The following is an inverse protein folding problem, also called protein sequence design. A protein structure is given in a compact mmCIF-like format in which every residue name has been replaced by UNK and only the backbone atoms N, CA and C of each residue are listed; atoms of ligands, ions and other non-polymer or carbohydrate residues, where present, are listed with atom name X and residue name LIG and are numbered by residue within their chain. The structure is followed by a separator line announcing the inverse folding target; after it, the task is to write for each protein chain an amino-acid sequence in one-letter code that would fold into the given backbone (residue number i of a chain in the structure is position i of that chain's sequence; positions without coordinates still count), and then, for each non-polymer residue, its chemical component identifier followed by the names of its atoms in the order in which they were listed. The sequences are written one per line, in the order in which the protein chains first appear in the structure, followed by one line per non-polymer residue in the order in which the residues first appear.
data_IF_517699920351
#
_entry.id   IF_517699920351
#
_cell.length_a   1.000
_cell.length_b   1.000
_cell.length_c   1.000
_cell.angle_alpha   90.00
_cell.angle_beta   90.00
_cell.angle_gamma   90.00
#
_symmetry.space_group_name_H-M   'P 1'
#
loop_
_entity.id
_entity.type
_entity.pdbx_description
1 polymer ?
#
# COMPACT_ATOMS: atom_id res chain seq x y z
N UNK A 1 30.23 3.63 3.80
CA UNK A 1 30.03 5.48 3.97
C UNK A 1 28.88 5.56 5.22
N UNK A 2 29.24 6.80 4.90
CA UNK A 2 28.28 7.64 6.25
C UNK A 2 27.13 7.85 5.65
N UNK A 3 25.78 7.59 5.76
CA UNK A 3 24.66 8.26 4.95
C UNK A 3 24.19 8.84 6.04
N UNK A 4 23.47 9.98 5.63
CA UNK A 4 22.53 10.58 6.81
C UNK A 4 21.38 11.21 5.96
N UNK A 5 20.09 10.72 6.33
CA UNK A 5 18.94 10.53 5.40
C UNK A 5 17.84 11.88 6.19
N UNK A 6 17.38 12.40 5.21
CA UNK A 6 16.04 12.91 5.97
C UNK A 6 14.59 12.57 5.50
N UNK A 7 13.61 13.05 6.46
CA UNK A 7 12.82 12.40 6.63
C UNK A 7 12.52 11.18 6.51
N UNK A 8 13.60 9.90 7.32
CA UNK A 8 14.19 9.02 7.55
C UNK A 8 12.71 8.10 8.39
N UNK A 9 11.83 8.72 9.53
CA UNK A 9 10.43 8.08 9.92
C UNK A 9 9.89 7.62 8.47
N UNK A 10 9.43 8.13 7.48
CA UNK A 10 8.94 7.27 6.55
C UNK A 10 8.45 6.35 6.04
N UNK A 11 7.77 5.65 6.21
CA UNK A 11 7.56 3.73 5.83
C UNK A 11 9.01 3.25 4.93
N UNK A 12 8.87 4.17 3.67
CA UNK A 12 10.06 4.07 2.52
C UNK A 12 11.57 4.61 2.69
N UNK A 13 11.69 5.20 3.26
CA UNK A 13 12.95 5.83 3.98
C UNK A 13 13.56 5.20 4.93
N UNK A 14 12.45 4.87 5.81
CA UNK A 14 12.82 3.57 7.39
C UNK A 14 13.54 2.40 6.77
N UNK A 15 12.51 1.80 5.97
CA UNK A 15 12.85 0.87 5.11
C UNK A 15 14.41 1.05 4.34
N UNK A 16 14.65 1.98 3.23
CA UNK A 16 15.78 2.12 2.76
C UNK A 16 17.23 2.22 4.07
N UNK A 17 16.74 2.74 5.25
CA UNK A 17 17.67 3.42 6.26
C UNK A 17 17.65 2.23 7.27
N UNK A 18 17.31 0.46 7.21
CA UNK A 18 17.60 -0.54 7.63
C UNK A 18 18.20 -1.52 6.39
N UNK A 19 17.81 -1.49 4.79
CA UNK A 19 18.58 -2.02 4.27
C UNK A 19 20.31 -1.25 3.77
N UNK A 20 20.39 0.14 4.17
CA UNK A 20 21.36 0.54 4.14
C UNK A 20 22.38 0.23 5.26
N UNK A 21 22.00 0.16 6.48
CA UNK A 21 22.57 -0.83 7.75
C UNK A 21 22.73 -1.76 7.55
N UNK A 22 22.03 -2.86 6.38
CA UNK A 22 22.27 -4.41 6.39
C UNK A 22 23.02 -4.46 5.38
N UNK A 23 23.61 -3.65 4.94
CA UNK A 23 24.58 -3.40 3.77
C UNK A 23 25.91 -3.09 4.05
N UNK A 24 26.09 -2.70 5.48
CA UNK A 24 27.04 -2.26 6.27
C UNK A 24 27.60 -0.32 6.32
N UNK A 25 26.46 0.31 6.39
CA UNK A 25 26.72 1.49 5.94
C UNK A 25 26.66 2.24 7.38
N UNK A 26 27.34 3.12 7.69
CA UNK A 26 26.97 3.78 8.98
C UNK A 26 25.42 4.52 8.74
N UNK A 27 24.62 4.24 9.32
CA UNK A 27 23.22 5.45 9.13
C UNK A 27 22.61 6.16 9.98
N UNK A 28 22.49 7.57 9.83
CA UNK A 28 21.98 8.65 10.76
C UNK A 28 20.94 9.03 9.94
N UNK A 29 20.00 10.08 10.75
CA UNK A 29 18.97 10.57 9.64
C UNK A 29 17.86 11.64 10.55
N UNK A 30 17.10 12.16 10.31
CA UNK A 30 16.14 13.21 11.10
C UNK A 30 14.77 13.05 10.44
N UNK A 31 13.90 13.13 11.20
CA UNK A 31 12.84 14.00 10.61
C UNK A 31 11.77 15.05 11.64
N UNK A 32 10.62 15.37 11.12
CA UNK A 32 10.38 16.31 11.59
C UNK A 32 9.31 15.84 13.04
N UNK A 33 9.20 14.59 13.12
CA UNK A 33 8.83 13.94 14.48
C UNK A 33 9.02 12.59 14.09
N UNK A 34 10.10 12.28 15.80
CA UNK A 34 10.74 11.32 15.73
C UNK A 34 9.35 10.20 16.53
N UNK A 35 8.65 9.20 16.36
CA UNK A 35 7.87 8.64 16.51
C UNK A 35 7.43 7.24 16.21
N UNK A 36 7.12 6.35 17.42
CA UNK A 36 7.11 4.65 16.84
C UNK A 36 5.43 4.16 16.12
N UNK A 37 6.14 3.26 14.94
CA UNK A 37 7.02 2.88 15.32
C UNK A 37 7.95 2.65 14.52
N UNK A 38 7.99 3.65 13.78
CA UNK A 38 9.51 3.36 12.81
C UNK A 38 10.68 3.90 13.77
N UNK A 39 10.60 4.77 14.51
CA UNK A 39 11.49 5.28 15.24
C UNK A 39 12.36 3.94 16.01
N UNK A 40 11.42 3.59 17.21
CA UNK A 40 11.92 2.20 17.64
C UNK A 40 12.65 1.64 16.90
N UNK A 41 12.18 1.17 15.91
CA UNK A 41 12.68 -0.08 14.56
C UNK A 41 13.97 0.59 14.59
N UNK A 42 14.34 1.38 13.95
CA UNK A 42 15.86 2.34 13.52
C UNK A 42 16.83 2.60 14.40
N UNK A 43 15.94 2.87 15.88
CA UNK A 43 17.47 2.73 17.28
C UNK A 43 17.37 0.93 17.41
N UNK A 44 16.45 0.56 17.61
CA UNK A 44 17.19 -1.15 17.59
C UNK A 44 17.97 -1.38 17.12
N UNK A 45 18.54 -0.83 15.62
CA UNK A 45 19.42 -1.28 14.58
C UNK A 45 20.79 -0.16 14.78
N UNK A 46 20.51 0.59 15.85
CA UNK A 46 21.51 1.31 16.56
C UNK A 46 21.87 2.95 15.46
N UNK A 47 20.69 3.28 14.73
CA UNK A 47 20.77 4.21 13.75
C UNK A 47 20.28 5.41 14.66
N UNK A 48 21.42 6.15 14.54
CA UNK A 48 20.94 7.65 15.37
C UNK A 48 20.00 8.73 14.81
N UNK A 49 18.77 9.20 15.73
CA UNK A 49 17.86 9.80 14.86
C UNK A 49 17.79 10.75 15.30
N UNK A 50 17.93 12.27 14.78
CA UNK A 50 17.88 13.59 14.95
C UNK A 50 16.15 14.38 14.83
N UNK A 51 15.80 14.89 15.81
CA UNK A 51 14.31 15.43 15.78
C UNK A 51 14.14 16.87 14.69
N UNK A 52 13.60 17.63 14.22
CA UNK A 52 14.19 18.26 13.20
C UNK A 52 14.91 18.70 12.31
N UNK A 53 15.39 19.91 11.14
CA UNK A 53 15.88 19.87 10.11
C UNK A 53 16.71 21.23 10.29
N UNK A 54 17.74 21.00 11.12
CA UNK A 54 18.71 22.19 11.38
C UNK A 54 19.98 21.81 10.87
N UNK A 55 20.92 23.25 10.51
CA UNK A 55 21.76 23.04 9.89
C UNK A 55 22.82 22.85 10.67
N UNK A 56 22.65 22.68 11.85
CA UNK A 56 23.64 21.88 12.70
C UNK A 56 24.14 20.58 12.20
N UNK A 57 23.14 20.18 11.77
CA UNK A 57 23.37 18.04 11.44
C UNK A 57 24.44 18.75 10.04
N UNK A 58 25.02 19.65 10.08
CA UNK A 58 26.32 19.54 8.51
C UNK A 58 27.69 19.18 9.66
N UNK A 59 27.38 19.10 10.94
CA UNK A 59 28.53 18.81 11.39
C UNK A 59 28.53 16.92 12.12
N UNK A 60 27.47 16.46 11.43
CA UNK A 60 27.98 15.08 11.05
C UNK A 60 28.83 14.63 10.05
N UNK A 61 28.88 15.68 8.98
CA UNK A 61 29.86 15.33 7.79
C UNK A 61 29.64 13.96 7.08
N UNK A 62 27.92 13.45 6.97
CA UNK A 62 28.21 12.31 6.41
C UNK A 62 28.86 12.39 5.09
N UNK A 63 29.26 11.42 4.30
CA UNK A 63 29.63 11.37 3.09
C UNK A 63 28.44 11.30 1.93
N UNK A 64 27.32 11.64 2.59
CA UNK A 64 25.94 11.61 1.38
C UNK A 64 24.71 11.83 2.05
N UNK A 65 24.00 13.00 1.56
CA UNK A 65 22.42 13.13 2.02
C UNK A 65 21.61 12.30 1.35
N UNK A 66 21.05 11.70 1.83
CA UNK A 66 19.40 10.34 1.16
C UNK A 66 18.81 11.46 1.35
N UNK A 67 17.74 12.07 0.63
CA UNK A 67 16.73 12.88 0.56
C UNK A 67 15.18 12.76 0.28
N UNK A 68 14.26 12.23 0.93
CA UNK A 68 13.30 12.16 0.79
C UNK A 68 12.34 12.68 0.28
N UNK A 69 10.93 12.51 -0.18
CA UNK A 69 10.13 13.29 -0.52
C UNK A 69 9.39 14.46 0.19
N UNK A 70 9.48 14.34 1.24
CA UNK A 70 8.86 15.13 2.53
C UNK A 70 9.63 16.45 2.62
N UNK A 71 11.16 16.53 1.85
CA UNK A 71 12.29 17.37 1.76
C UNK A 71 11.37 18.73 0.63
N UNK A 72 11.45 19.69 1.09
CA UNK A 72 11.42 20.91 -0.13
C UNK A 72 12.26 21.95 0.26
N UNK A 73 12.52 22.89 -0.67
CA UNK A 73 13.18 23.94 -0.68
C UNK A 73 12.44 25.03 0.58
N UNK A 74 13.59 26.14 1.01
CA UNK A 74 13.52 26.67 2.27
C UNK A 74 13.40 25.66 3.84
N UNK A 75 13.40 24.44 3.47
CA UNK A 75 14.11 23.54 4.81
C UNK A 75 15.35 23.68 5.20
N UNK A 76 15.60 24.10 6.50
CA UNK A 76 17.11 24.75 7.01
C UNK A 76 18.02 23.88 6.65
N UNK A 77 18.06 22.65 6.87
CA UNK A 77 19.41 21.47 6.61
C UNK A 77 19.29 21.91 5.25
N UNK A 78 18.35 21.50 4.14
CA UNK A 78 18.51 21.06 2.99
C UNK A 78 18.82 22.41 2.27
N UNK A 79 18.41 23.45 2.42
CA UNK A 79 19.67 24.74 2.26
C UNK A 79 20.91 24.74 2.39
N UNK A 80 21.11 24.29 4.35
CA UNK A 80 22.71 24.08 4.37
C UNK A 80 23.10 23.14 3.51
N UNK A 81 22.76 22.27 3.26
CA UNK A 81 23.54 21.32 2.50
C UNK A 81 23.59 21.81 0.65
N UNK A 82 22.79 22.22 0.45
CA UNK A 82 22.76 22.98 -1.27
C UNK A 82 23.58 24.06 -1.00
N UNK A 83 24.52 25.03 0.09
CA UNK A 83 24.95 25.97 0.03
C UNK A 83 26.47 25.53 0.30
N UNK A 84 26.47 24.31 1.37
CA UNK A 84 27.95 23.86 1.22
C UNK A 84 28.35 22.69 0.10
N UNK A 85 27.45 22.87 -1.11
CA UNK A 85 27.82 21.83 -2.02
C UNK A 85 27.91 20.23 -1.81
N UNK A 86 27.43 19.83 -1.03
CA UNK A 86 27.63 18.56 -0.35
C UNK A 86 26.93 17.41 -1.11
N UNK A 87 27.09 16.43 -1.14
CA UNK A 87 26.54 15.57 -1.77
C UNK A 87 25.53 14.67 -1.40
N UNK A 88 24.34 14.49 -2.48
CA UNK A 88 22.93 14.51 -2.09
C UNK A 88 22.51 13.62 -3.17
N UNK A 89 21.35 12.59 -3.01
CA UNK A 89 20.45 12.16 -3.51
C UNK A 89 19.32 11.40 -2.96
N UNK A 90 18.54 10.95 -4.00
CA UNK A 90 16.61 10.71 -3.47
C UNK A 90 16.73 9.32 -3.36
N UNK A 91 16.35 9.13 -2.15
CA UNK A 91 16.09 7.54 -1.53
C UNK A 91 15.80 6.89 -3.02
N UNK A 92 15.02 6.56 -4.00
CA UNK A 92 15.21 5.83 -5.09
C UNK A 92 16.35 5.06 -5.62
N UNK A 93 16.74 6.29 -5.88
CA UNK A 93 17.86 6.48 -6.59
C UNK A 93 19.34 5.94 -6.13
N UNK A 94 19.42 6.22 -4.73
CA UNK A 94 20.33 5.48 -3.83
C UNK A 94 19.94 4.13 -3.71
N UNK A 95 19.12 2.95 -3.95
CA UNK A 95 18.59 1.95 -3.59
C UNK A 95 18.71 1.68 -5.07
N UNK A 96 17.95 2.41 -6.21
CA UNK A 96 18.67 1.72 -7.48
C UNK A 96 19.96 1.12 -7.62
N UNK A 97 20.88 2.45 -7.30
CA UNK A 97 22.30 2.38 -7.61
C UNK A 97 23.07 1.55 -7.00
N UNK A 98 22.97 1.28 -5.36
CA UNK A 98 24.05 0.78 -4.67
C UNK A 98 23.25 -0.57 -3.91
N UNK A 99 21.70 -1.03 -4.63
CA UNK A 99 21.29 -2.02 -3.66
C UNK A 99 21.22 -3.25 -4.64
N UNK A 100 20.05 -2.52 -5.85
CA UNK A 100 18.92 -3.53 -6.49
C UNK A 100 20.35 -3.70 -8.05
N UNK A 101 21.48 -2.68 -8.32
CA UNK A 101 22.18 -2.99 -8.82
C UNK A 101 22.55 -4.69 -8.64
N UNK A 102 22.58 -5.31 -9.77
CA UNK A 102 22.86 -6.82 -9.82
C UNK A 102 22.20 -7.90 -9.63
N UNK A 103 21.11 -7.09 -8.64
CA UNK A 103 19.42 -8.36 -8.26
C UNK A 103 18.83 -8.34 -9.41
N UNK A 104 18.17 -9.59 -9.04
CA UNK A 104 16.59 -9.74 -9.93
C UNK A 104 16.05 -8.87 -9.74
N UNK A 105 15.55 -7.84 -9.43
CA UNK A 105 14.09 -6.96 -9.11
C UNK A 105 13.34 -7.84 -9.54
N UNK A 106 12.19 -8.02 -9.02
CA UNK A 106 10.74 -8.04 -9.07
C UNK A 106 10.19 -6.86 -8.36
N UNK A 107 9.41 -5.97 -9.04
CA UNK A 107 9.01 -4.76 -9.02
C UNK A 107 7.14 -5.06 -9.04
N UNK A 108 6.68 -4.27 -8.22
CA UNK A 108 5.20 -4.05 -8.07
C UNK A 108 4.65 -2.46 -8.16
N UNK A 109 3.91 -2.71 -9.28
CA UNK A 109 3.12 -1.38 -9.68
C UNK A 109 1.86 -1.39 -10.44
N UNK A 110 1.13 -0.31 -9.99
CA UNK A 110 -0.04 -0.14 -9.61
C UNK A 110 -1.29 0.54 -8.98
N UNK A 111 -2.21 1.35 -9.53
CA UNK A 111 -2.90 1.95 -8.58
C UNK A 111 -3.26 2.05 -7.46
N UNK A 112 -3.32 0.36 -7.69
CA UNK A 112 -3.90 -0.46 -6.09
C UNK A 112 -3.18 -1.88 -6.59
N UNK A 113 -3.04 -2.15 -4.98
CA UNK A 113 -2.67 -3.88 -4.80
C UNK A 113 -1.52 -3.55 -4.73
N UNK A 114 -0.50 -3.00 -4.49
CA UNK A 114 0.91 -3.24 -4.65
C UNK A 114 1.70 -3.59 -3.45
N UNK A 115 0.94 -3.09 -2.40
CA UNK A 115 1.50 -3.87 -0.83
C UNK A 115 1.23 -4.85 -0.77
N UNK A 116 -0.23 -5.27 -0.98
CA UNK A 116 -0.60 -7.00 -1.00
C UNK A 116 -0.03 -7.76 -1.75
N UNK A 117 0.13 -7.23 -3.47
CA UNK A 117 1.11 -8.73 -3.98
C UNK A 117 2.48 -8.69 -3.93
N UNK A 118 3.16 -7.48 -3.62
CA UNK A 118 4.71 -7.83 -3.21
C UNK A 118 4.59 -8.29 -2.02
N UNK A 119 4.04 -7.90 -1.03
CA UNK A 119 3.79 -9.23 -0.10
C UNK A 119 3.93 -10.81 -0.43
N UNK A 120 2.37 -10.95 -1.06
CA UNK A 120 2.66 -12.18 -1.59
C UNK A 120 3.55 -12.88 -2.44
N UNK A 121 4.38 -12.07 -3.73
CA UNK A 121 5.26 -12.11 -3.71
C UNK A 121 6.84 -12.70 -3.11
N UNK A 122 6.50 -11.56 -2.21
CA UNK A 122 8.22 -11.78 -1.34
C UNK A 122 7.58 -13.65 -0.41
N UNK A 123 6.32 -13.56 -0.25
CA UNK A 123 6.06 -15.08 0.90
C UNK A 123 6.44 -15.65 -0.25
N UNK A 124 5.70 -16.07 -1.68
CA UNK A 124 6.31 -17.00 -2.99
C UNK A 124 7.22 -17.67 -2.60
N UNK A 125 8.30 -16.42 -2.65
CA UNK A 125 9.42 -16.81 -2.79
C UNK A 125 10.76 -17.05 -1.80
N UNK A 126 9.99 -16.52 -0.47
CA UNK A 126 9.80 -17.22 0.92
C UNK A 126 10.20 -18.94 1.18
N UNK A 127 8.90 -19.29 0.65
CA UNK A 127 8.42 -20.50 1.07
C UNK A 127 8.88 -21.73 0.09
N UNK A 128 9.28 -21.16 -1.17
CA UNK A 128 10.11 -21.94 -2.19
C UNK A 128 11.64 -21.96 -1.79
N UNK A 129 12.01 -21.64 -0.82
CA UNK A 129 13.21 -21.17 -0.30
C UNK A 129 14.57 -20.53 -0.66
N UNK A 130 14.12 -19.50 -1.71
CA UNK A 130 14.49 -18.79 -2.45
C UNK A 130 15.02 -17.35 -1.75
N UNK A 131 14.56 -16.97 -0.50
CA UNK A 131 14.73 -15.94 0.79
C UNK A 131 14.83 -14.56 0.14
N UNK A 132 14.07 -14.23 -0.79
CA UNK A 132 14.22 -12.79 -1.30
C UNK A 132 14.69 -11.64 -0.32
N UNK A 133 15.83 -10.80 -1.17
CA UNK A 133 15.55 -9.25 -0.46
C UNK A 133 14.03 -8.48 -0.33
N UNK A 134 13.86 -7.56 -0.02
CA UNK A 134 12.10 -6.97 0.06
C UNK A 134 12.45 -5.67 0.59
N UNK A 135 11.68 -4.34 -0.05
CA UNK A 135 11.32 -3.40 0.36
C UNK A 135 9.97 -2.96 0.07
N UNK A 136 8.55 -3.05 0.97
CA UNK A 136 7.57 -3.25 1.16
C UNK A 136 6.65 -2.75 2.07
N UNK A 137 5.66 -1.66 1.53
CA UNK A 137 4.74 -0.81 2.31
C UNK A 137 4.24 -1.11 3.14
N UNK A 138 3.96 -2.43 3.48
CA UNK A 138 3.34 -2.65 4.59
C UNK A 138 3.55 -4.14 5.11
N UNK A 139 3.60 -4.37 6.70
CA UNK A 139 4.06 -5.29 7.17
C UNK A 139 3.09 -6.73 7.03
N UNK A 140 3.90 -7.47 6.50
CA UNK A 140 3.31 -8.88 6.32
C UNK A 140 3.31 -9.88 7.07
N UNK A 141 2.54 -10.78 7.91
CA UNK A 141 2.64 -10.74 9.01
C UNK A 141 3.03 -11.94 9.04
N UNK A 142 3.96 -13.19 8.16
CA UNK A 142 4.32 -13.65 7.83
C UNK A 142 6.47 -13.23 8.21
N UNK A 143 6.77 -12.33 8.24
CA UNK A 143 8.39 -11.48 8.29
C UNK A 143 8.02 -10.41 9.11
N UNK A 144 6.90 -10.04 9.92
CA UNK A 144 7.29 -8.74 10.66
C UNK A 144 7.84 -7.80 10.61
N UNK A 145 8.70 -7.45 9.48
CA UNK A 145 9.39 -6.73 8.97
C UNK A 145 8.87 -6.06 7.48
N UNK A 146 9.05 -4.86 7.43
CA UNK A 146 8.80 -3.97 6.06
C UNK A 146 9.79 -4.34 4.80
N UNK A 147 11.07 -4.51 5.59
CA UNK A 147 12.34 -4.53 4.75
C UNK A 147 12.98 -5.77 5.34
N UNK A 148 13.71 -5.78 4.15
CA UNK A 148 15.01 -6.80 4.46
C UNK A 148 16.30 -6.87 3.48
N UNK A 149 17.71 -6.85 3.82
CA UNK A 149 18.38 -6.91 3.04
C UNK A 149 19.65 -7.80 3.59
N UNK A 150 20.32 -8.61 2.74
CA UNK A 150 21.73 -9.45 2.73
C UNK A 150 21.93 -9.56 1.20
N UNK A 151 23.04 -9.12 0.73
CA UNK A 151 23.76 -8.87 -0.45
C UNK A 151 24.25 -10.14 -1.11
N UNK A 152 24.11 -11.16 -0.53
CA UNK A 152 24.36 -12.87 -1.11
C UNK A 152 22.77 -13.25 -1.38
N UNK A 153 22.01 -12.93 -1.51
CA UNK A 153 20.43 -12.84 -2.31
C UNK A 153 20.68 -12.27 -3.38
N UNK A 154 19.46 -13.09 -4.78
CA UNK A 154 19.60 -13.09 -6.08
C UNK A 154 18.57 -12.11 -5.97
N UNK A 155 17.68 -12.57 -5.27
CA UNK A 155 16.12 -11.38 -5.57
C UNK A 155 15.69 -10.86 -4.84
N UNK A 156 15.21 -9.62 -5.19
CA UNK A 156 14.94 -8.94 -4.77
C UNK A 156 13.41 -8.09 -4.68
N UNK A 157 12.56 -7.97 -4.16
CA UNK A 157 10.65 -7.57 -4.10
C UNK A 157 10.77 -6.41 -3.82
N UNK A 158 10.33 -5.22 -4.03
CA UNK A 158 9.89 -3.80 -4.30
C UNK A 158 8.44 -3.45 -4.86
N UNK A 159 7.90 -2.38 -3.87
CA UNK A 159 6.96 -1.52 -4.38
C UNK A 159 7.66 -0.61 -5.45
N UNK A 160 6.47 -0.69 -6.66
CA UNK A 160 7.21 0.45 -7.87
C UNK A 160 5.94 1.26 -7.92
N UNK A 161 6.49 2.60 -6.91
CA UNK A 161 5.66 3.36 -6.64
C UNK A 161 5.65 4.66 -8.02
N UNK A 162 4.46 5.43 -8.19
CA UNK A 162 4.42 6.22 -9.23
C UNK A 162 4.86 7.65 -8.82
N UNK A 163 4.75 7.93 -7.52
CA UNK A 163 4.95 9.00 -6.74
C UNK A 163 6.50 9.90 -6.98
N UNK A 164 6.57 10.77 -6.99
CA UNK A 164 7.98 11.70 -7.21
C UNK A 164 8.80 11.39 -6.43
N UNK A 165 10.35 11.01 -6.79
CA UNK A 165 11.15 10.86 -5.71
C UNK A 165 11.85 11.80 -4.58
N UNK A 166 12.11 12.73 -5.12
CA UNK A 166 12.41 13.85 -4.49
C UNK A 166 11.96 15.72 -4.97
N UNK A 167 12.28 16.64 -4.23
CA UNK A 167 11.98 18.05 -4.71
C UNK A 167 12.88 18.07 -5.58
N UNK A 168 14.04 17.75 -6.47
CA UNK A 168 14.80 17.37 -6.99
C UNK A 168 14.67 16.78 -8.31
N UNK A 169 14.36 15.45 -8.19
CA UNK A 169 13.92 14.16 -9.13
C UNK A 169 12.43 13.96 -8.94
N UNK A 170 12.08 14.42 -10.08
CA UNK A 170 10.52 14.42 -10.50
C UNK A 170 10.11 13.42 -11.30
N UNK A 171 11.01 12.38 -10.94
CA UNK A 171 10.75 10.97 -11.85
C UNK A 171 10.00 9.94 -10.84
N UNK A 172 9.28 9.46 -11.42
CA UNK A 172 8.66 8.25 -10.47
C UNK A 172 9.61 7.16 -10.21
N UNK A 173 10.01 7.00 -8.84
CA UNK A 173 10.66 5.99 -8.00
C UNK A 173 11.32 4.75 -8.43
N UNK A 174 10.00 4.11 -9.60
CA UNK A 174 10.51 2.54 -10.21
C UNK A 174 11.33 3.13 -11.68
N UNK A 175 11.81 4.05 -11.92
CA UNK A 175 12.68 4.38 -13.10
C UNK A 175 13.84 3.76 -12.71
N UNK A 176 14.23 4.22 -11.82
CA UNK A 176 15.70 4.18 -10.66
C UNK A 176 15.70 2.33 -10.34
N UNK A 177 14.71 1.68 -10.61
CA UNK A 177 14.93 0.24 -10.13
C UNK A 177 14.96 -0.80 -10.92
N UNK A 178 15.11 -0.79 -12.15
CA UNK A 178 15.49 -1.55 -13.69
C UNK A 178 14.90 -2.51 -13.27
N UNK A 179 13.58 -2.96 -13.28
CA UNK A 179 13.04 -4.61 -13.21
C UNK A 179 13.44 -5.57 -13.77
N UNK A 180 13.75 -6.66 -13.56
CA UNK A 180 13.51 -7.83 -14.34
C UNK A 180 12.50 -8.47 -14.84
N UNK A 181 11.51 -8.26 -13.45
CA UNK A 181 10.18 -8.85 -13.67
C UNK A 181 9.24 -7.64 -12.89
N UNK A 182 8.09 -7.16 -13.63
CA UNK A 182 7.36 -5.95 -13.38
C UNK A 182 6.09 -6.82 -13.63
N UNK A 183 5.06 -6.29 -12.19
CA UNK A 183 4.03 -6.39 -12.09
C UNK A 183 3.42 -5.37 -12.16
N UNK A 184 2.63 -5.04 -13.23
CA UNK A 184 1.18 -3.89 -13.84
C UNK A 184 0.48 -4.40 -12.93
N UNK A 185 -0.15 -4.20 -11.97
CA UNK A 185 -1.80 -4.55 -11.48
C UNK A 185 -2.72 -3.62 -11.72
N UNK A 186 -2.47 -2.84 -12.40
CA UNK A 186 -4.21 -1.98 -12.49
C UNK A 186 -3.47 -0.46 -13.24
N UNK A 187 -4.32 0.29 -13.58
CA UNK A 187 -3.76 1.76 -14.10
C UNK A 187 -5.11 2.89 -13.79
N UNK A 188 -5.30 3.61 -12.99
CA UNK A 188 -6.90 3.87 -12.87
C UNK A 188 -6.10 5.57 -12.84
N UNK A 189 -6.87 6.95 -12.68
CA UNK A 189 -6.61 7.92 -12.17
C UNK A 189 -6.61 8.22 -10.95
N UNK A 190 -5.23 8.72 -10.44
CA UNK A 190 -4.74 8.96 -8.84
C UNK A 190 -4.24 9.76 -8.38
N UNK A 191 -3.73 10.25 -7.50
CA UNK A 191 -2.89 11.49 -7.28
C UNK A 191 -2.95 12.78 -8.03
N UNK A 192 -4.09 13.06 -8.07
CA UNK A 192 -4.29 14.48 -8.75
C UNK A 192 -3.52 15.26 -8.71
N UNK A 193 -2.73 15.59 -7.00
CA UNK A 193 -1.94 16.61 -6.98
C UNK A 193 -0.29 16.63 -7.46
N UNK A 194 -0.56 15.33 -8.49
CA UNK A 194 0.75 15.51 -9.13
C UNK A 194 0.71 15.14 -10.80
N UNK A 195 -0.24 14.77 -11.08
CA UNK A 195 -0.82 14.00 -12.33
C UNK A 195 -1.98 15.14 -12.63
N UNK A 196 -2.06 15.96 -14.14
CA UNK A 196 -2.99 16.44 -14.46
C UNK A 196 -3.57 15.48 -14.91
N UNK A 197 -3.93 14.06 -15.36
CA UNK A 197 -4.59 12.89 -15.56
C UNK A 197 -4.19 11.60 -15.95
N UNK A 198 -4.71 10.93 -16.47
CA UNK A 198 -4.23 9.59 -16.37
C UNK A 198 -2.98 9.22 -17.32
N UNK A 199 -3.18 10.22 -19.08
CA UNK A 199 -2.29 9.84 -19.72
C UNK A 199 -0.55 10.04 -19.10
N UNK A 200 -0.42 11.23 -18.40
CA UNK A 200 0.53 11.30 -17.32
C UNK A 200 1.09 10.13 -16.70
N UNK A 201 -0.20 9.44 -15.92
CA UNK A 201 0.33 8.03 -15.11
C UNK A 201 1.10 7.15 -16.59
N UNK A 202 0.14 7.34 -17.45
CA UNK A 202 0.62 5.87 -18.12
C UNK A 202 1.96 6.18 -19.05
N UNK A 203 2.64 7.94 -19.26
CA UNK A 203 3.53 8.20 -19.43
C UNK A 203 4.76 7.52 -18.39
N UNK A 204 4.40 7.33 -17.08
CA UNK A 204 5.40 7.13 -16.30
C UNK A 204 5.19 5.56 -16.41
N UNK A 205 4.03 4.76 -15.83
CA UNK A 205 4.32 3.49 -16.45
C UNK A 205 5.46 2.95 -18.09
N UNK A 206 4.83 3.89 -19.25
CA UNK A 206 5.48 3.46 -20.27
C UNK A 206 7.28 3.62 -19.73
N UNK A 207 7.66 4.95 -18.85
CA UNK A 207 9.24 5.41 -18.50
C UNK A 207 9.74 3.93 -17.76
N UNK A 208 8.50 2.92 -16.64
CA UNK A 208 9.15 1.75 -16.37
C UNK A 208 9.38 0.67 -17.61
N UNK A 209 8.40 0.34 -18.26
CA UNK A 209 8.37 -0.43 -19.45
C UNK A 209 9.69 -0.88 -20.05
N UNK A 210 10.09 0.54 -20.44
CA UNK A 210 11.36 1.22 -21.42
C UNK A 210 12.64 0.52 -20.28
N UNK A 211 12.54 0.29 -19.48
CA UNK A 211 13.55 -0.46 -18.52
C UNK A 211 13.53 -1.29 -18.52
N UNK A 212 12.46 -2.37 -18.38
CA UNK A 212 13.05 -3.95 -18.82
C UNK A 212 13.39 -4.51 -19.68
N UNK A 213 14.36 -5.41 -19.46
CA UNK A 213 15.38 -5.77 -20.26
C UNK A 213 14.75 -7.10 -21.13
N UNK A 214 15.24 -7.53 -22.47
CA UNK A 214 14.28 -8.60 -23.22
C UNK A 214 14.26 -9.67 -22.93
N UNK A 215 15.16 -9.86 -22.39
CA UNK A 215 15.01 -11.38 -21.22
C UNK A 215 14.15 -11.35 -20.02
N UNK A 216 13.50 -10.25 -19.45
CA UNK A 216 12.48 -9.77 -18.74
C UNK A 216 11.25 -10.14 -18.64
N UNK A 217 10.08 -10.42 -17.92
CA UNK A 217 8.81 -10.15 -18.38
C UNK A 217 8.40 -8.76 -17.40
N UNK A 218 7.18 -9.49 -18.26
CA UNK A 218 5.70 -8.04 -17.49
C UNK A 218 4.89 -8.76 -17.46
N UNK A 219 4.19 -8.83 -16.15
CA UNK A 219 2.54 -9.54 -15.79
C UNK A 219 1.98 -8.45 -15.39
N UNK A 220 0.61 -8.71 -16.38
CA UNK A 220 -0.91 -7.62 -16.19
C UNK A 220 -1.97 -8.63 -16.28
N UNK A 221 -2.84 -7.81 -15.67
CA UNK A 221 -4.22 -8.02 -15.96
C UNK A 221 -4.79 -7.89 -17.49
N UNK A 222 -5.80 -9.36 -17.79
CA UNK A 222 -5.99 -9.09 -19.57
C UNK A 222 -7.61 -7.82 -19.39
N UNK A 223 -7.97 -7.55 -19.93
CA UNK A 223 -8.86 -6.44 -20.12
C UNK A 223 -8.57 -5.21 -19.87
N UNK A 224 -7.23 -4.49 -19.24
CA UNK A 224 -7.02 -3.58 -18.80
C UNK A 224 -6.62 -2.03 -19.86
N UNK A 225 -7.18 -1.59 -20.17
CA UNK A 225 -7.08 -0.68 -21.65
C UNK A 225 -6.37 -0.13 -21.56
N UNK A 226 -5.98 0.70 -20.37
CA UNK A 226 -5.12 1.75 -19.69
C UNK A 226 -3.53 1.07 -19.80
N UNK A 227 -3.76 -0.04 -19.54
CA UNK A 227 -2.31 -0.85 -19.51
C UNK A 227 -2.08 -1.37 -20.92
N UNK A 228 -2.66 -1.92 -21.89
CA UNK A 228 -2.70 -1.65 -22.99
C UNK A 228 -2.18 -0.54 -23.94
N UNK A 229 -2.80 0.64 -23.48
CA UNK A 229 -2.23 1.85 -24.28
C UNK A 229 -0.67 2.18 -24.17
N UNK A 230 -0.45 1.71 -22.55
CA UNK A 230 1.06 1.62 -22.03
C UNK A 230 1.78 1.31 -23.09
N UNK A 231 1.22 -0.44 -23.26
CA UNK A 231 2.47 -1.06 -23.76
C UNK A 231 2.44 -0.71 -25.31
N UNK A 232 1.46 -0.60 -25.89
CA UNK A 232 1.16 -0.72 -27.14
C UNK A 232 2.04 1.10 -27.99
N UNK A 233 2.47 1.70 -26.83
CA UNK A 233 3.42 2.91 -26.64
C UNK A 233 5.16 1.84 -27.00
N UNK A 234 5.14 0.48 -26.91
CA UNK A 234 6.42 -0.13 -27.08
C UNK A 234 6.84 -1.01 -25.55
N UNK A 235 6.67 -2.49 -26.26
CA UNK A 235 7.31 -3.48 -25.02
C UNK A 235 8.12 -4.04 -26.11
N UNK A 236 9.40 -4.50 -25.22
CA UNK A 236 10.25 -5.29 -25.41
C UNK A 236 10.84 -6.52 -24.82
N UNK A 237 9.96 -7.04 -24.11
CA UNK A 237 10.15 -7.71 -22.87
C UNK A 237 8.90 -8.60 -23.01
N UNK A 238 9.07 -9.98 -22.73
CA UNK A 238 7.68 -10.98 -22.22
C UNK A 238 6.49 -10.66 -21.29
N UNK A 239 5.54 -11.12 -22.04
CA UNK A 239 4.34 -10.69 -20.92
C UNK A 239 3.57 -11.91 -20.74
N UNK A 240 3.28 -11.73 -19.13
CA UNK A 240 2.51 -13.08 -19.48
C UNK A 240 0.49 -12.44 -18.32
N UNK A 241 -0.36 -12.66 -18.72
CA UNK A 241 -1.48 -12.56 -18.51
C UNK A 241 -2.36 -12.87 -17.51
N UNK A 242 -2.80 -12.15 -16.93
CA UNK A 242 -3.61 -13.10 -15.63
C UNK A 242 -4.80 -12.46 -15.47
N UNK A 243 -6.46 -12.83 -14.88
CA UNK A 243 -7.69 -12.87 -15.15
C UNK A 243 -8.54 -13.24 -16.09
N UNK A 244 -10.10 -12.94 -16.27
CA UNK A 244 -10.71 -13.42 -17.55
C UNK A 244 -9.97 -13.42 -18.70
N UNK A 245 -10.13 -14.67 -19.33
CA UNK A 245 -9.95 -14.97 -21.10
C UNK A 245 -8.38 -14.98 -20.95
N UNK A 246 -7.33 -15.20 -19.69
CA UNK A 246 -5.83 -15.25 -19.76
C UNK A 246 -5.60 -16.62 -19.51
N UNK A 247 -3.96 -16.42 -19.77
CA UNK A 247 -3.63 -17.79 -19.32
C UNK A 247 -3.39 -18.52 -17.88
N UNK A 248 -2.91 -17.12 -16.97
CA UNK A 248 -3.33 -17.22 -15.58
C UNK A 248 -5.04 -17.20 -15.27
N UNK A 249 -5.50 -17.90 -14.59
CA UNK A 249 -6.88 -17.54 -13.95
C UNK A 249 -7.34 -18.32 -12.75
N UNK A 250 -7.87 -17.52 -11.73
CA UNK A 250 -9.08 -17.96 -10.99
C UNK A 250 -10.63 -18.12 -11.51
N UNK A 251 -10.23 -19.31 -10.54
CA UNK A 251 -12.18 -20.41 -10.65
C UNK A 251 -12.37 -19.36 -9.87
N UNK A 252 -14.24 -19.23 -9.51
CA UNK A 252 -14.87 -18.97 -8.92
C UNK A 252 -14.28 -19.67 -7.15
N UNK A 253 -14.79 -18.69 -6.25
CA UNK A 253 -14.49 -18.83 -4.86
C UNK A 253 -15.23 -20.05 -4.70
N UNK A 254 -15.26 -20.73 -3.56
CA UNK A 254 -15.65 -21.19 -2.79
C UNK A 254 -16.68 -20.51 -1.37
N UNK A 255 -17.48 -21.13 -0.60
CA UNK A 255 -17.99 -20.63 0.00
C UNK A 255 -17.13 -20.08 1.44
N UNK A 256 -15.88 -20.73 2.00
CA UNK A 256 -14.86 -19.95 2.46
C UNK A 256 -13.89 -19.37 1.96
N UNK A 257 -13.79 -18.51 0.17
CA UNK A 257 -13.07 -18.55 -0.45
C UNK A 257 -12.12 -19.18 -1.14
N UNK A 258 -11.96 -19.97 -1.04
CA UNK A 258 -10.84 -20.81 -1.20
C UNK A 258 -11.05 -20.94 -3.30
N UNK A 259 -9.83 -21.00 -3.69
CA UNK A 259 -10.55 -21.00 -5.30
C UNK A 259 -8.84 -21.98 -6.13
N UNK A 260 -9.77 -22.42 -6.94
CA UNK A 260 -8.69 -22.89 -8.40
C UNK A 260 -7.81 -22.26 -8.93
N UNK A 261 -6.32 -22.13 -9.04
CA UNK A 261 -5.77 -21.33 -9.99
C UNK A 261 -5.68 -22.57 -11.33
N UNK A 262 -5.46 -22.32 -11.93
CA UNK A 262 -5.06 -22.39 -13.50
C UNK A 262 -4.53 -21.94 -14.77
N UNK A 263 -3.66 -22.20 -15.34
CA UNK A 263 -2.43 -21.95 -16.11
C UNK A 263 -2.61 -22.65 -17.52
N UNK A 264 -3.09 -21.94 -18.53
CA UNK A 264 -3.39 -22.40 -19.78
C UNK A 264 -4.32 -23.54 -19.91
N UNK A 265 -5.62 -23.45 -18.87
CA UNK A 265 -7.02 -24.11 -19.12
C UNK A 265 -6.21 -25.35 -18.10
N UNK A 266 -4.99 -25.51 -17.50
CA UNK A 266 -4.74 -27.30 -16.81
C UNK A 266 -4.44 -26.07 -15.01
N UNK A 267 -5.63 -27.11 -14.26
CA UNK A 267 -5.10 -26.97 -13.02
C UNK A 267 -4.24 -26.94 -12.13
N UNK A 268 -3.39 -25.80 -11.15
CA UNK A 268 -2.33 -25.77 -11.14
C UNK A 268 -2.20 -26.19 -9.48
N UNK A 269 -3.30 -25.74 -8.93
CA UNK A 269 -3.67 -26.39 -7.12
C UNK A 269 -4.79 -25.40 -7.10
N UNK A 270 -5.46 -26.00 -5.49
CA UNK A 270 -6.45 -24.64 -5.35
C UNK A 270 -5.62 -23.93 -4.33
N UNK A 271 -5.77 -22.14 -3.60
CA UNK A 271 -5.42 -21.73 -3.03
C UNK A 271 -6.30 -21.50 -2.19
N UNK A 272 -6.14 -21.96 -0.56
CA UNK A 272 -7.02 -22.19 0.39
C UNK A 272 -6.60 -20.83 1.63
N UNK A 273 -7.30 -19.92 1.84
CA UNK A 273 -6.81 -18.67 2.31
C UNK A 273 -8.18 -17.85 3.48
N UNK A 274 -7.94 -16.91 3.99
CA UNK A 274 -8.92 -16.14 4.77
C UNK A 274 -8.58 -14.80 4.09
N UNK A 275 -8.20 -14.98 3.04
CA UNK A 275 -8.27 -13.08 2.53
C UNK A 275 -9.38 -12.57 1.08
N UNK A 276 -10.53 -11.80 1.21
CA UNK A 276 -12.06 -11.54 0.69
C UNK A 276 -11.33 -10.85 -0.56
N UNK A 277 -12.57 -11.01 -1.51
CA UNK A 277 -12.23 -9.87 -2.55
C UNK A 277 -11.99 -10.85 -3.95
N UNK A 278 -12.13 -10.33 -4.83
CA UNK A 278 -11.41 -10.59 -6.39
C UNK A 278 -10.32 -9.80 -6.49
N UNK A 279 -10.20 -8.62 -6.07
CA UNK A 279 -8.98 -8.03 -6.09
C UNK A 279 -7.98 -8.85 -5.70
N UNK A 280 -8.30 -9.46 -4.43
CA UNK A 280 -6.78 -10.13 -3.78
C UNK A 280 -6.95 -11.74 -4.50
N UNK A 281 -7.68 -12.57 -5.34
CA UNK A 281 -7.58 -13.31 -6.30
C UNK A 281 -6.75 -13.13 -7.32
N UNK A 282 -6.51 -11.62 -7.93
CA UNK A 282 -5.78 -11.16 -9.28
C UNK A 282 -4.69 -10.94 -8.60
N UNK A 283 -4.62 -10.35 -7.42
CA UNK A 283 -2.99 -10.09 -6.36
C UNK A 283 -2.14 -11.17 -6.45
N UNK A 284 -3.21 -12.24 -5.90
CA UNK A 284 -2.21 -13.95 -6.16
C UNK A 284 -2.16 -14.17 -7.85
N UNK A 285 -3.07 -14.44 -8.40
CA UNK A 285 -2.24 -14.54 -10.02
C UNK A 285 -0.93 -13.73 -10.59
N UNK A 286 -1.28 -12.32 -9.82
CA UNK A 286 -0.17 -11.45 -10.69
C UNK A 286 1.79 -12.48 -9.67
N UNK A 287 0.97 -12.26 -8.42
CA UNK A 287 2.42 -12.58 -7.73
C UNK A 287 2.90 -14.21 -7.84
N UNK A 288 1.95 -15.39 -8.46
CA UNK A 288 2.21 -16.29 -8.94
C UNK A 288 2.77 -16.26 -10.24
N UNK A 289 2.36 -15.65 -11.05
CA UNK A 289 2.93 -15.49 -12.91
C UNK A 289 4.38 -14.62 -12.52
N UNK A 290 4.72 -14.04 -11.36
CA UNK A 290 5.66 -13.26 -11.42
C UNK A 290 6.70 -14.27 -10.31
N UNK A 291 6.37 -15.11 -9.99
CA UNK A 291 7.47 -15.62 -9.10
C UNK A 291 7.88 -17.11 -9.95
N UNK A 292 6.85 -17.59 -11.07
CA UNK A 292 6.79 -18.37 -12.28
C UNK A 292 8.37 -17.72 -12.71
N UNK A 293 8.50 -16.84 -12.79
CA UNK A 293 9.26 -16.09 -13.77
C UNK A 293 11.04 -16.09 -13.04
N UNK A 294 10.64 -16.33 -11.91
CA UNK A 294 11.84 -16.85 -10.88
C UNK A 294 12.11 -17.99 -10.63
N UNK A 295 11.46 -18.73 -11.63
CA UNK A 295 12.01 -20.25 -11.10
C UNK A 295 11.04 -21.33 -10.46
N UNK A 296 9.85 -20.38 -9.01
CA UNK A 296 9.17 -21.06 -8.55
C UNK A 296 7.85 -21.79 -9.07
N UNK A 297 7.86 -23.23 -9.08
CA UNK A 297 6.68 -23.79 -9.92
C UNK A 297 5.09 -23.69 -9.24
N UNK A 298 4.75 -23.25 -10.25
CA UNK A 298 2.81 -22.90 -10.15
C UNK A 298 2.13 -23.77 -8.99
N UNK A 299 2.61 -24.90 -8.91
CA UNK A 299 2.03 -25.43 -8.13
C UNK A 299 2.73 -24.89 -5.98
N UNK A 300 4.23 -24.69 -6.39
CA UNK A 300 4.95 -24.32 -5.18
C UNK A 300 4.10 -23.11 -4.24
N UNK A 301 4.23 -22.01 -5.50
CA UNK A 301 3.25 -20.68 -5.26
C UNK A 301 1.52 -21.04 -4.86
N UNK A 302 1.05 -21.69 -5.29
CA UNK A 302 -0.13 -21.91 -4.95
C UNK A 302 -0.07 -22.52 -3.51
N UNK A 303 0.81 -23.19 -3.07
CA UNK A 303 1.17 -24.30 -1.55
C UNK A 303 1.22 -22.69 -0.74
N UNK A 304 2.44 -21.83 -1.03
CA UNK A 304 2.66 -20.76 -0.26
C UNK A 304 1.81 -19.74 -0.39
N UNK A 305 0.88 -19.39 -1.18
CA UNK A 305 -0.47 -18.56 -1.04
C UNK A 305 -1.23 -19.27 -0.30
N UNK A 306 -1.63 -20.66 0.13
CA UNK A 306 -3.16 -21.04 0.97
C UNK A 306 -2.25 -20.55 2.67
N UNK A 307 -0.19 -20.60 2.33
CA UNK A 307 0.16 -20.45 4.03
C UNK A 307 -0.06 -19.29 4.35
N UNK A 308 -0.27 -18.21 3.22
CA UNK A 308 0.07 -16.93 3.51
C UNK A 308 -0.52 -16.20 4.72
N UNK A 309 -0.19 -15.47 5.47
CA UNK A 309 -1.14 -14.79 6.82
C UNK A 309 -1.48 -13.89 6.55
N UNK A 310 -1.52 -12.81 5.59
CA UNK A 310 -2.00 -11.95 4.88
C UNK A 310 -0.92 -10.49 5.50
N UNK A 311 -1.40 -9.17 4.94
CA UNK A 311 -0.78 -8.13 5.30
C UNK A 311 -1.28 -7.20 6.92
N UNK A 312 -0.85 -6.50 7.07
CA UNK A 312 -1.99 -5.62 8.42
C UNK A 312 -2.87 -5.08 7.34
N UNK A 313 -3.57 -4.31 8.29
CA UNK A 313 -4.39 -3.57 7.93
C UNK A 313 -4.95 -3.66 6.63
N UNK A 314 -5.36 -4.52 5.96
CA UNK A 314 -5.97 -5.10 5.03
C UNK A 314 -7.09 -6.02 5.52
N UNK A 315 -8.42 -5.64 5.34
CA UNK A 315 -9.77 -6.37 6.29
C UNK A 315 -9.12 -7.22 7.87
N UNK A 316 -8.07 -6.08 7.98
CA UNK A 316 -7.77 -6.96 9.39
C UNK A 316 -8.66 -6.65 10.49
N UNK A 317 -9.80 -8.03 11.05
CA UNK A 317 -10.21 -8.11 12.22
C UNK A 317 -9.19 -7.48 13.61
N UNK A 318 -9.81 -6.66 14.12
CA UNK A 318 -8.94 -6.08 15.19
C UNK A 318 -9.62 -6.12 16.57
N UNK A 319 -10.94 -6.54 16.66
CA UNK A 319 -11.54 -7.26 17.92
C UNK A 319 -13.57 -7.35 17.40
N UNK A 320 -13.84 -7.84 18.54
CA UNK A 320 -15.07 -8.47 18.36
C UNK A 320 -15.82 -8.05 19.65
N UNK A 321 -16.64 -7.03 19.81
CA UNK A 321 -17.11 -6.77 21.36
C UNK A 321 -18.57 -6.88 21.15
N UNK A 322 -19.05 -7.76 22.53
CA UNK A 322 -20.66 -7.73 22.03
C UNK A 322 -21.20 -7.73 21.34
N UNK A 323 -20.63 -8.86 20.30
CA UNK A 323 -21.04 -9.36 19.12
C UNK A 323 -20.94 -8.43 17.88
N UNK A 324 -20.00 -7.25 17.72
CA UNK A 324 -19.96 -6.27 16.73
C UNK A 324 -18.29 -6.69 16.52
N UNK A 325 -17.70 -6.71 15.13
CA UNK A 325 -16.88 -7.28 14.47
C UNK A 325 -16.46 -5.95 14.20
N UNK A 326 -15.21 -5.51 14.39
CA UNK A 326 -14.34 -3.96 13.78
C UNK A 326 -13.04 -4.79 12.76
N UNK A 327 -13.12 -3.87 11.80
CA UNK A 327 -12.32 -4.75 10.49
C UNK A 327 -11.72 -3.11 10.66
N UNK A 328 -10.16 -3.12 10.63
CA UNK A 328 -9.31 -2.27 9.93
C UNK A 328 -8.65 -2.36 8.19
N UNK A 329 -9.04 -1.75 7.14
CA UNK A 329 -8.41 -1.63 5.71
C UNK A 329 -8.37 -0.37 5.96
N UNK A 330 -6.79 -0.26 4.82
CA UNK A 330 -6.19 0.93 3.83
C UNK A 330 -6.98 1.62 2.80
N UNK A 331 -7.81 0.96 2.44
CA UNK A 331 -8.90 1.41 1.49
C UNK A 331 -9.47 3.14 1.85
N UNK A 332 -8.87 4.14 0.77
CA UNK A 332 -8.78 5.12 0.79
C UNK A 332 -9.30 5.72 -0.94
N UNK A 333 -9.36 5.03 -1.80
CA UNK A 333 -9.54 5.12 -3.28
C UNK A 333 -11.20 4.91 -3.43
N UNK A 334 -12.13 5.71 -4.14
CA UNK A 334 -13.53 4.90 -4.43
C UNK A 334 -13.30 3.75 -4.97
N UNK A 335 -12.51 2.90 -6.11
CA UNK A 335 -12.61 1.96 -6.20
C UNK A 335 -12.00 0.92 -5.18
N UNK A 336 -11.03 1.15 -4.72
CA UNK A 336 -10.83 0.34 -3.18
C UNK A 336 -11.70 -0.24 -2.56
N UNK A 337 -12.65 1.46 -2.17
CA UNK A 337 -13.39 1.35 -0.76
C UNK A 337 -15.26 0.44 -1.35
N UNK A 338 -15.08 0.60 -2.61
CA UNK A 338 -16.36 -0.72 -3.37
C UNK A 338 -15.93 -1.78 -3.25
N UNK A 339 -14.45 -2.00 -3.41
CA UNK A 339 -14.04 -3.98 -3.63
C UNK A 339 -14.11 -4.06 -2.04
N UNK A 340 -13.96 -3.26 -1.04
CA UNK A 340 -13.57 -3.86 0.41
C UNK A 340 -14.90 -3.87 0.41
N UNK A 341 -15.82 -3.10 0.53
CA UNK A 341 -17.44 -3.13 0.89
C UNK A 341 -18.13 -4.12 0.15
N UNK A 342 -17.67 -4.67 -1.00
CA UNK A 342 -18.62 -5.72 -1.90
C UNK A 342 -18.13 -7.03 -1.07
N UNK A 343 -16.61 -7.08 -0.61
CA UNK A 343 -16.00 -8.21 -0.67
C UNK A 343 -16.24 -8.59 0.76
N UNK A 344 -16.88 -7.15 2.16
CA UNK A 344 -17.16 -7.92 3.29
C UNK A 344 -18.71 -8.13 2.81
N UNK A 345 -19.44 -7.53 1.82
CA UNK A 345 -20.92 -8.00 1.92
C UNK A 345 -21.21 -9.16 1.69
N UNK A 346 -20.35 -9.97 0.43
CA UNK A 346 -20.18 -11.46 0.34
C UNK A 346 -20.15 -12.28 1.58
N UNK A 347 -18.91 -11.94 2.14
CA UNK A 347 -18.77 -12.80 3.37
C UNK A 347 -19.97 -12.49 4.55
N UNK A 348 -20.50 -11.36 4.84
CA UNK A 348 -21.78 -11.66 6.04
C UNK A 348 -22.86 -11.52 5.68
N UNK A 349 -23.04 -11.73 4.40
CA UNK A 349 -24.70 -11.71 3.25
C UNK A 349 -25.17 -10.64 4.08
N UNK A 350 -26.23 -10.68 4.94
CA UNK A 350 -27.48 -9.49 5.27
C UNK A 350 -27.03 -8.91 6.39
N UNK A 351 -25.87 -9.23 7.48
CA UNK A 351 -25.56 -8.58 8.30
C UNK A 351 -24.85 -7.01 8.15
N UNK A 352 -25.20 -6.15 9.05
CA UNK A 352 -24.99 -5.02 8.53
C UNK A 352 -23.71 -4.76 8.38
N UNK A 353 -23.64 -3.88 7.34
CA UNK A 353 -22.11 -2.86 7.38
C UNK A 353 -22.18 -1.28 7.50
N UNK A 354 -21.73 -0.90 9.22
CA UNK A 354 -21.25 -0.14 9.10
C UNK A 354 -19.79 0.76 8.76
N UNK A 355 -20.42 1.36 7.49
CA UNK A 355 -18.84 1.80 6.81
C UNK A 355 -18.24 3.26 7.44
N UNK A 356 -16.72 3.27 8.09
CA UNK A 356 -16.36 4.37 8.54
C UNK A 356 -14.88 4.44 7.61
N UNK A 357 -14.73 5.95 7.08
CA UNK A 357 -14.11 6.83 6.43
C UNK A 357 -13.27 7.76 6.56
N UNK A 358 -11.69 8.27 6.57
CA UNK A 358 -11.42 8.90 6.88
C UNK A 358 -11.19 9.76 4.91
N UNK A 359 -11.48 10.62 4.25
CA UNK A 359 -10.58 11.00 2.73
C UNK A 359 -9.60 11.66 3.37
N UNK A 360 -8.33 10.63 3.61
CA UNK A 360 -6.93 11.54 4.18
C UNK A 360 -5.74 11.22 2.77
N UNK A 361 -5.84 11.07 1.68
CA UNK A 361 -4.90 10.70 0.85
C UNK A 361 -5.82 12.35 -0.14
N UNK A 362 -4.46 12.67 -0.55
CA UNK A 362 -4.55 14.25 -1.11
C UNK A 362 -5.48 14.26 -2.28
N UNK A 363 -5.72 13.37 -2.95
CA UNK A 363 -6.66 13.38 -4.28
C UNK A 363 -8.28 13.15 -3.64
N UNK A 364 -8.00 12.07 -2.82
CA UNK A 364 -9.65 12.66 -1.89
C UNK A 364 -9.71 14.32 -1.16
N UNK A 365 -8.72 14.27 -0.73
CA UNK A 365 -9.23 15.80 -0.20
C UNK A 365 -9.38 17.05 -1.30
N UNK A 366 -8.33 16.96 -2.45
CA UNK A 366 -8.91 17.80 -3.21
C UNK A 366 -10.61 17.61 -4.13
N UNK A 367 -10.74 16.33 -3.48
CA UNK A 367 -12.14 16.12 -3.52
C UNK A 367 -12.57 15.88 -5.42
N UNK A 368 -11.49 15.51 -6.48
CA UNK A 368 -11.64 15.38 -7.91
C UNK A 368 -12.41 13.89 -7.89
N UNK A 369 -12.85 13.10 -7.04
CA UNK A 369 -13.04 11.81 -6.80
C UNK A 369 -14.07 12.12 -5.77
N UNK A 370 -14.61 12.48 -4.92
CA UNK A 370 -15.45 12.67 -3.98
C UNK A 370 -16.39 12.11 -4.31
N UNK A 371 -17.32 12.51 -5.69
CA UNK A 371 -18.48 11.95 -6.24
C UNK A 371 -18.86 10.89 -6.55
N UNK A 372 -17.63 9.77 -6.35
CA UNK A 372 -17.78 8.77 -6.71
C UNK A 372 -18.06 7.79 -5.48
N UNK A 373 -18.00 8.72 -4.42
CA UNK A 373 -18.05 7.88 -3.03
C UNK A 373 -19.63 7.79 -2.85
N UNK A 374 -20.33 7.81 -2.68
CA UNK A 374 -22.11 7.39 -2.39
C UNK A 374 -21.94 6.23 -3.45
N UNK A 375 -21.45 5.85 -4.62
CA UNK A 375 -21.73 4.77 -5.10
C UNK A 375 -20.92 3.44 -4.34
N UNK A 376 -19.58 3.99 -4.51
CA UNK A 376 -18.62 2.72 -3.66
C UNK A 376 -18.93 2.53 -2.33
N UNK A 377 -20.13 3.29 -1.87
CA UNK A 377 -20.25 2.71 -0.46
C UNK A 377 -21.89 1.92 -0.34
N UNK A 378 -22.47 2.12 -1.70
CA UNK A 378 -24.09 1.74 -1.69
C UNK A 378 -24.38 0.86 -1.05
N UNK A 379 -23.26 -0.69 -0.57
CA UNK A 379 -23.63 -1.58 -0.56
C UNK A 379 -23.64 -1.74 1.22
N UNK A 380 -23.22 -0.51 1.84
CA UNK A 380 -23.03 -0.28 3.13
C UNK A 380 -24.31 -0.09 3.72
N UNK A 381 -24.98 -0.18 4.87
CA UNK A 381 -26.38 -0.29 5.74
C UNK A 381 -26.06 1.18 6.78
N UNK A 382 -24.98 1.72 6.91
CA UNK A 382 -24.96 3.00 7.86
C UNK A 382 -23.13 3.76 6.97
N UNK A 383 -22.98 4.88 6.54
CA UNK A 383 -21.98 5.46 6.63
C UNK A 383 -21.40 7.11 7.22
N UNK A 384 -20.80 6.09 7.94
CA UNK A 384 -19.99 7.39 8.93
C UNK A 384 -18.73 8.04 8.32
N UNK A 385 -18.57 9.32 7.91
CA UNK A 385 -17.32 9.77 7.20
C UNK A 385 -16.55 10.99 8.05
N UNK A 386 -15.39 10.89 8.17
CA UNK A 386 -14.93 11.88 8.88
C UNK A 386 -14.57 13.61 7.98
N UNK A 387 -14.51 14.28 8.31
CA UNK A 387 -14.08 15.43 7.34
C UNK A 387 -13.54 16.79 8.51
N UNK A 388 -12.25 16.53 8.59
CA UNK A 388 -11.31 17.66 9.21
C UNK A 388 -11.53 18.99 8.46
N UNK A 389 -11.76 20.03 9.48
CA UNK A 389 -12.15 21.27 8.62
C UNK A 389 -10.71 22.18 8.85
N UNK A 390 -9.86 21.71 9.17
CA UNK A 390 -8.82 22.61 9.31
C UNK A 390 -7.25 21.67 9.58
N UNK A 391 -6.01 22.18 9.39
CA UNK A 391 -5.35 21.76 9.15
C UNK A 391 -4.92 20.57 8.17
N UNK A 392 -3.54 20.08 7.82
CA UNK A 392 -3.48 19.35 6.47
C UNK A 392 -4.05 18.38 6.57
N UNK A 393 -5.23 17.98 6.84
CA UNK A 393 -6.09 17.22 6.79
C UNK A 393 -7.23 17.62 6.28
N UNK A 394 -7.65 18.84 6.68
CA UNK A 394 -8.64 19.27 5.94
C UNK A 394 -9.49 18.95 4.98
N UNK A 395 -10.60 19.30 4.48
CA UNK A 395 -11.32 18.48 3.14
C UNK A 395 -11.27 19.98 2.19
N UNK A 396 -11.24 20.00 0.85
CA UNK A 396 -11.43 20.47 0.11
C UNK A 396 -12.69 20.78 -0.37
N UNK A 397 -13.76 20.26 0.05
CA UNK A 397 -15.04 19.81 -0.22
C UNK A 397 -15.74 19.41 1.41
N UNK A 398 -17.38 19.41 1.12
CA UNK A 398 -18.46 19.17 2.54
C UNK A 398 -18.80 17.62 1.53
N UNK A 399 -18.32 16.41 2.88
CA UNK A 399 -19.01 15.39 2.85
C UNK A 399 -19.96 15.16 3.05
N UNK A 400 -20.99 16.43 4.14
CA UNK A 400 -21.99 15.74 4.00
C UNK A 400 -23.30 16.17 2.78
N UNK A 401 -23.03 16.87 2.10
CA UNK A 401 -23.30 17.48 1.11
C UNK A 401 -23.05 16.19 -0.51
N UNK A 402 -21.78 16.17 -0.52
CA UNK A 402 -21.39 14.67 -1.39
C UNK A 402 -22.03 13.29 -0.96
N UNK A 403 -21.98 13.11 0.34
CA UNK A 403 -22.76 11.68 0.43
C UNK A 403 -24.22 12.00 1.03
N UNK A 404 -25.08 12.91 0.75
CA UNK A 404 -26.39 13.24 0.30
C UNK A 404 -26.87 11.78 -0.77
N UNK A 405 -26.53 11.59 -1.78
CA UNK A 405 -27.59 10.33 -2.59
C UNK A 405 -27.69 9.62 -1.80
N UNK A 406 -26.90 9.26 -0.42
CA UNK A 406 -27.25 7.91 0.56
C UNK A 406 -28.35 8.09 1.86
N UNK A 407 -28.78 9.32 1.49
CA UNK A 407 -29.90 9.91 2.31
C UNK A 407 -29.49 9.47 3.48
N UNK A 408 -30.77 9.10 4.94
CA UNK A 408 -30.85 8.86 6.32
C UNK A 408 -29.21 8.03 6.66
N UNK A 409 -29.12 7.21 5.30
CA UNK A 409 -27.90 6.19 5.85
C UNK A 409 -26.21 6.41 6.43
N UNK A 410 -26.57 7.79 5.81
CA UNK A 410 -24.52 8.68 5.78
C UNK A 410 -24.74 9.61 6.82
N UNK A 411 -23.87 9.81 7.67
CA UNK A 411 -24.08 10.97 8.09
C UNK A 411 -22.33 11.82 8.27
N UNK A 412 -21.85 12.80 8.23
CA UNK A 412 -20.81 13.50 8.06
C UNK A 412 -19.83 13.93 9.95
N UNK A 413 -18.77 14.02 10.04
CA UNK A 413 -18.50 14.31 11.34
C UNK A 413 -17.60 15.32 10.91
N UNK A 414 -17.23 15.94 12.04
CA UNK A 414 -15.45 17.00 12.22
C UNK A 414 -14.68 16.87 13.81
N UNK A 415 -15.70 16.12 14.73
CA UNK A 415 -15.84 15.93 15.89
C UNK A 415 -14.81 14.16 15.64
N UNK A 416 -14.04 13.58 16.04
CA UNK A 416 -14.14 11.96 15.96
C UNK A 416 -14.55 11.74 16.89
N UNK A 417 -14.41 12.02 18.32
CA UNK A 417 -14.98 11.10 19.74
C UNK A 417 -16.57 11.38 19.37
N UNK A 418 -17.34 12.75 18.74
CA UNK A 418 -18.80 12.47 18.73
C UNK A 418 -19.13 11.25 17.17
N UNK A 419 -18.44 11.02 16.78
CA UNK A 419 -18.32 10.39 15.07
C UNK A 419 -18.21 8.90 16.07
N UNK A 420 -17.44 8.39 17.05
CA UNK A 420 -17.34 7.24 17.83
C UNK A 420 -18.40 6.80 18.66
N UNK A 421 -18.97 8.27 19.30
CA UNK A 421 -19.89 8.08 20.47
C UNK A 421 -21.18 7.83 19.46
N UNK A 422 -21.53 8.12 17.74
CA UNK A 422 -22.47 7.80 16.94
C UNK A 422 -22.47 6.43 16.62
N UNK A 423 -21.46 6.22 16.26
CA UNK A 423 -21.12 4.36 15.71
C UNK A 423 -21.89 3.98 16.93
N UNK A 424 -20.60 3.88 18.08
CA UNK A 424 -21.06 2.90 19.01
C UNK A 424 -23.20 2.64 19.47
N UNK A 425 -23.19 3.63 19.16
CA UNK A 425 -24.54 3.86 19.71
C UNK A 425 -25.45 3.06 18.73
N UNK A 426 -24.92 3.07 16.94
CA UNK A 426 -25.68 2.56 15.84
C UNK A 426 -25.69 1.74 15.89
N UNK A 427 -24.60 0.60 16.01
CA UNK A 427 -23.78 -0.87 16.15
C UNK A 427 -24.65 -1.67 16.94
N UNK A 428 -25.41 -2.88 17.00
CA UNK A 428 -26.23 -3.96 17.26
C UNK A 428 -25.30 -5.05 17.15
N UNK A 429 -25.36 -5.80 18.25
CA UNK A 429 -24.74 -7.87 18.04
C UNK A 429 -25.42 -7.98 16.56
N UNK A 430 -24.02 -8.62 15.84
CA UNK A 430 -23.80 -9.01 14.68
C UNK A 430 -23.49 -8.21 13.36
N UNK A 431 -22.94 -7.24 14.04
CA UNK A 431 -23.17 -5.57 12.67
C UNK A 431 -21.40 -6.04 12.89
N UNK A 432 -21.46 -5.24 11.34
CA UNK A 432 -19.36 -5.59 11.01
C UNK A 432 -19.19 -3.74 10.67
N UNK A 433 -18.47 -3.35 11.39
CA UNK A 433 -18.04 -2.08 10.98
C UNK A 433 -16.61 -2.18 10.65
N UNK A 434 -16.41 -1.38 9.46
CA UNK A 434 -15.63 -1.51 8.31
C UNK A 434 -15.17 0.02 8.53
N UNK A 435 -14.05 0.22 8.85
CA UNK A 435 -12.80 1.16 9.02
C UNK A 435 -11.68 1.27 8.08
N UNK A 436 -11.96 2.39 7.42
CA UNK A 436 -11.32 2.70 5.94
C UNK A 436 -10.67 4.35 6.00
N UNK A 437 -9.12 4.10 6.28
CA UNK A 437 -8.24 5.11 6.24
C UNK A 437 -6.92 4.56 5.37
N UNK A 438 -6.39 5.78 5.02
CA UNK A 438 -4.54 5.24 4.57
C UNK A 438 -3.72 5.90 5.77
N UNK A 439 -4.60 6.63 6.73
CA UNK A 439 -3.37 6.80 8.10
C UNK A 439 -3.81 6.27 9.22
N UNK A 440 -3.46 6.63 10.24
CA UNK A 440 -3.75 6.44 11.43
C UNK A 440 -5.52 6.85 12.73
N UNK A 441 -5.96 7.42 11.62
CA UNK A 441 -7.78 7.56 11.92
C UNK A 441 -7.69 7.82 13.35
N UNK A 442 -6.73 9.12 14.09
CA UNK A 442 -6.43 9.17 15.55
C UNK A 442 -6.77 8.33 16.10
N UNK A 443 -6.33 7.04 15.93
CA UNK A 443 -6.66 5.69 16.55
C UNK A 443 -8.34 5.20 16.62
N UNK A 444 -8.81 5.96 16.43
CA UNK A 444 -10.81 5.10 16.33
C UNK A 444 -10.59 3.73 16.46
N UNK A 445 -9.77 2.65 16.15
CA UNK A 445 -10.06 1.32 15.91
C UNK A 445 -9.79 0.96 17.56
N UNK A 446 -8.96 1.53 18.39
CA UNK A 446 -9.03 1.45 20.00
C UNK A 446 -10.61 2.17 20.91
N UNK A 447 -11.00 3.44 20.40
CA UNK A 447 -11.29 4.25 20.71
C UNK A 447 -12.94 3.35 20.58
N UNK A 448 -13.25 2.50 19.73
CA UNK A 448 -14.70 2.41 19.35
C UNK A 448 -14.55 1.20 20.07
N UNK A 449 -13.31 0.37 19.80
CA UNK A 449 -13.91 -1.47 20.88
C UNK A 449 -14.04 -0.66 22.54
N UNK A 450 -13.19 0.35 22.78
CA UNK A 450 -13.43 0.51 23.97
C UNK A 450 -14.76 0.65 24.50
N UNK A 451 -15.22 2.20 23.61
CA UNK A 451 -17.02 2.51 23.29
C UNK A 451 -17.95 1.86 23.27
N UNK A 452 -17.15 0.40 22.16
CA UNK A 452 -18.55 -0.45 22.12
C UNK A 452 -18.90 -1.53 23.88
N UNK A 453 -17.46 -1.62 24.44
CA UNK A 453 -17.63 -2.02 25.98
C UNK A 453 -18.09 -1.71 26.51
N UNK A 454 -17.64 0.09 26.92
CA UNK A 454 -18.66 0.59 27.87
C UNK A 454 -20.37 0.78 27.59
N UNK A 455 -20.99 0.77 26.40
CA UNK A 455 -22.12 0.80 25.49
C UNK A 455 -23.09 0.13 27.10
N UNK A 456 -24.39 0.31 26.94
CA UNK A 456 -24.99 -1.13 28.17
C UNK A 456 -25.54 -1.80 26.88
N UNK A 457 -26.51 -3.44 27.24
CA UNK A 457 -27.01 -3.41 26.72
C UNK A 457 -28.21 -3.35 25.92
N UNK A 458 -28.46 -2.77 24.38
CA UNK A 458 -29.64 -2.53 23.84
C UNK A 458 -30.27 -3.46 24.27
N UNK A 459 -31.56 -2.63 24.75
CA UNK A 459 -32.43 -3.43 25.45
C UNK A 459 -33.36 -4.60 24.34
N UNK A 460 -33.66 -5.88 24.81
CA UNK A 460 -34.04 -7.21 23.71
C UNK A 460 -35.55 -6.36 23.67
N UNK A 461 -35.50 -5.55 22.36
CA UNK A 461 -36.58 -5.54 21.87
C UNK A 461 -38.14 -6.85 22.20
N UNK A 462 -38.86 -6.81 22.95
CA UNK A 462 -40.35 -7.54 23.38
C UNK A 462 -40.59 -8.44 21.59
#
# INVERSE_FOLDING_TARGET
MHLHILGICGTFMGGLALIARAAGHRVTGCDAGVYPPMSTQLAEQGIELVEGYGAEQLDLRPDLYVIGNVVTRGNPLMEAILDAGAPYVSGPQWLGDHVLAGQHVLAVAGTHGKTTTSAMLAWILEYAGLRPNFLVGGVAQDFQVSARYDPSRRFFVIEADEYDTAFFDKRSKFVHYRPRTAILNNLEYDHADIFPDLAAIETQFHHLVRTIPRSGRIVLPAGSPALERVLARGCWSDTARFGDDAPWQAGPPDADGAFAVRHQGVDVGMVRWRLLGEHNRLNALAAIAAAEHAGVSPRAAVEALSAFAGVKRRMELRGTVRGVAVYDDFAHHPTAIETTVAGLRRRVGDARILAVLEPRSNTMKLGTMAERLPGALQAADRVFCFGAQSGKHALGWDPARVLAPLGDRAAAYDDLDAMVAAIARAARPGDHILIMSNGGFGGIHGKLLDALAASPPAPERP
#
